data_IF_402198056108
#
_entry.id   IF_402198056108
#
_cell.length_a   1.000
_cell.length_b   1.000
_cell.length_c   1.000
_cell.angle_alpha   90.00
_cell.angle_beta   90.00
_cell.angle_gamma   90.00
#
_symmetry.space_group_name_H-M   'P 1'
#
loop_
_entity.id
_entity.type
_entity.pdbx_description
1 polymer ?
#
# COMPACT_ATOMS: atom_id res chain seq x y z
N UNK A 1 10.78 -28.03 8.38
CA UNK A 1 12.12 -26.67 8.25
C UNK A 1 11.11 -25.59 7.62
N UNK A 2 10.27 -24.54 8.38
CA UNK A 2 9.97 -23.85 7.44
C UNK A 2 11.30 -22.79 6.74
N UNK A 3 11.65 -22.52 5.56
CA UNK A 3 12.32 -21.89 4.83
C UNK A 3 11.24 -20.42 4.70
N UNK A 4 11.98 -19.72 5.10
CA UNK A 4 11.17 -17.92 5.25
C UNK A 4 11.61 -17.55 3.63
N UNK A 5 11.10 -17.78 2.57
CA UNK A 5 11.35 -17.04 1.19
C UNK A 5 11.38 -15.73 1.23
N UNK A 6 12.31 -15.08 1.41
CA UNK A 6 12.87 -13.49 1.60
C UNK A 6 13.23 -13.77 -0.01
N UNK A 7 13.42 -14.39 -0.49
CA UNK A 7 13.95 -14.40 -1.96
C UNK A 7 12.76 -14.45 -3.38
N UNK A 8 12.02 -14.41 -2.47
CA UNK A 8 10.71 -14.48 -3.94
C UNK A 8 10.46 -13.21 -4.29
N UNK A 9 9.87 -12.37 -3.57
CA UNK A 9 10.20 -10.62 -3.80
C UNK A 9 11.25 -9.88 -4.22
N UNK A 10 10.62 -8.74 -5.29
CA UNK A 10 11.68 -7.90 -5.72
C UNK A 10 11.44 -7.18 -4.94
N UNK A 11 11.02 -6.73 -4.30
CA UNK A 11 10.15 -5.34 -3.42
C UNK A 11 9.39 -5.77 -2.30
N UNK A 12 9.90 -5.64 -0.70
CA UNK A 12 9.08 -5.41 0.34
C UNK A 12 7.25 -4.96 0.41
N UNK A 13 7.50 -4.01 -0.34
CA UNK A 13 6.00 -3.00 -0.31
C UNK A 13 5.95 -2.62 -1.98
N UNK A 14 5.31 -2.48 -2.44
CA UNK A 14 4.65 -1.58 -3.54
C UNK A 14 3.80 -0.38 -2.53
N UNK A 15 3.83 1.03 -2.57
CA UNK A 15 2.96 2.01 -2.01
C UNK A 15 2.27 2.57 -3.47
N UNK A 16 0.22 2.53 -3.00
CA UNK A 16 -0.50 2.61 -4.29
C UNK A 16 -1.08 4.32 -3.04
N UNK A 17 -0.73 4.98 -4.35
CA UNK A 17 -1.27 6.23 -3.73
C UNK A 17 -1.81 7.42 -5.03
N UNK A 18 -2.51 8.44 -4.90
CA UNK A 18 -2.34 9.63 -6.12
C UNK A 18 -1.73 10.38 -6.04
N UNK A 19 -2.03 11.22 -7.05
CA UNK A 19 -1.09 12.14 -7.40
C UNK A 19 -1.08 13.65 -6.10
N UNK A 20 -2.12 14.18 -5.62
CA UNK A 20 -2.26 14.63 -4.56
C UNK A 20 -1.34 14.38 -3.01
N UNK A 21 -1.32 13.06 -2.98
CA UNK A 21 -0.74 12.31 -2.13
C UNK A 21 1.14 12.03 -2.40
N UNK A 22 1.21 12.15 -3.86
CA UNK A 22 2.81 12.14 -3.81
C UNK A 22 4.11 12.56 -2.81
N UNK A 23 3.62 13.71 -2.28
CA UNK A 23 4.70 14.61 -1.09
C UNK A 23 4.65 13.60 0.20
N UNK A 24 3.62 12.93 0.58
CA UNK A 24 3.61 11.73 1.23
C UNK A 24 3.77 10.37 1.19
N UNK A 25 3.96 10.23 -0.20
CA UNK A 25 4.29 8.56 -0.41
C UNK A 25 5.88 8.70 -1.05
N UNK A 26 6.11 9.80 -1.95
CA UNK A 26 7.57 9.44 -2.66
C UNK A 26 8.19 10.27 -1.57
N UNK A 27 8.45 10.87 -0.56
CA UNK A 27 9.17 11.65 0.35
C UNK A 27 9.20 10.97 1.87
N UNK A 28 8.12 11.48 2.31
CA UNK A 28 7.77 10.38 4.02
C UNK A 28 8.07 9.43 4.11
N UNK A 29 7.21 8.41 3.05
CA UNK A 29 7.18 6.83 3.09
C UNK A 29 8.28 6.58 2.70
N UNK A 30 8.65 7.03 1.37
CA UNK A 30 9.93 6.52 0.25
C UNK A 30 11.36 6.65 1.73
N UNK A 31 11.48 7.68 2.33
CA UNK A 31 12.81 7.88 2.83
C UNK A 31 12.63 7.05 4.17
N UNK A 32 11.18 7.39 4.73
CA UNK A 32 11.33 5.88 5.97
C UNK A 32 11.43 5.24 5.87
N UNK A 33 10.54 4.05 5.13
CA UNK A 33 11.06 3.10 4.90
C UNK A 33 12.39 2.23 4.12
N UNK A 34 12.98 3.30 3.14
CA UNK A 34 14.42 2.67 2.77
C UNK A 34 14.97 3.13 3.50
N UNK A 35 15.25 3.93 4.19
CA UNK A 35 15.99 4.49 5.89
C UNK A 35 16.16 3.15 6.97
N UNK A 36 15.36 2.41 6.73
CA UNK A 36 15.48 1.26 7.66
C UNK A 36 15.64 0.57 6.76
N UNK A 37 15.96 0.50 5.51
CA UNK A 37 16.14 -1.19 4.66
C UNK A 37 14.83 -1.60 3.66
N UNK A 38 13.74 -1.28 4.19
CA UNK A 38 13.20 -1.74 3.12
C UNK A 38 13.46 -1.27 1.71
N UNK A 39 13.20 -2.41 0.84
CA UNK A 39 13.11 -2.41 -0.99
C UNK A 39 11.57 -1.61 -1.31
N UNK A 40 10.65 -0.68 -1.92
CA UNK A 40 10.08 -0.01 -2.20
C UNK A 40 9.55 -0.04 -3.41
N UNK A 41 8.62 -0.28 -3.85
CA UNK A 41 7.92 0.03 -5.68
C UNK A 41 7.23 0.95 -5.72
N UNK A 42 7.06 2.08 -6.25
CA UNK A 42 6.49 3.29 -6.48
C UNK A 42 5.74 3.52 -7.84
N UNK A 43 4.66 4.05 -8.69
CA UNK A 43 4.84 4.30 -9.55
C UNK A 43 5.30 5.45 -9.85
N UNK A 44 5.59 6.50 -9.70
CA UNK A 44 6.74 7.31 -9.95
C UNK A 44 8.22 6.92 -10.34
N UNK A 45 8.13 5.56 -9.77
CA UNK A 45 9.76 5.12 -9.38
C UNK A 45 9.97 4.30 -10.20
N UNK A 46 9.13 3.19 -10.78
CA UNK A 46 8.66 2.11 -11.61
C UNK A 46 7.98 1.76 -12.86
N UNK A 47 7.57 2.94 -13.35
CA UNK A 47 6.35 2.84 -14.12
C UNK A 47 7.27 3.41 -15.43
N UNK A 48 7.69 2.38 -16.61
CA UNK A 48 7.86 2.39 -17.73
C UNK A 48 7.50 3.62 -18.61
N UNK A 49 7.71 4.58 -19.58
CA UNK A 49 7.25 5.08 -20.59
C UNK A 49 6.17 3.89 -21.54
N UNK A 50 5.29 4.19 -22.40
CA UNK A 50 4.99 3.31 -23.49
C UNK A 50 4.46 1.87 -23.10
N UNK A 51 4.26 1.65 -22.17
CA UNK A 51 3.30 0.29 -21.44
C UNK A 51 1.90 0.89 -20.30
N UNK A 52 1.10 0.17 -20.42
CA UNK A 52 -0.38 0.59 -19.87
C UNK A 52 -0.26 0.91 -18.66
N UNK A 53 -0.52 1.90 -17.85
CA UNK A 53 -0.34 1.97 -16.17
C UNK A 53 -1.29 0.76 -15.50
N UNK A 54 -2.02 -0.20 -16.33
CA UNK A 54 -2.65 -1.62 -15.85
C UNK A 54 -2.16 -2.71 -15.62
N UNK A 55 -1.43 -2.51 -16.67
CA UNK A 55 -0.26 -3.68 -16.52
C UNK A 55 1.03 -3.31 -15.45
N UNK A 56 1.41 -2.50 -15.33
CA UNK A 56 2.81 -1.59 -14.47
C UNK A 56 2.12 -1.94 -13.24
N UNK A 57 1.02 -1.04 -13.09
CA UNK A 57 0.22 -1.51 -11.77
C UNK A 57 0.38 -3.65 -11.57
N UNK A 58 -0.06 -4.03 -11.79
CA UNK A 58 0.28 -5.38 -11.89
C UNK A 58 1.28 -6.10 -11.51
N UNK A 59 2.30 -5.68 -12.23
CA UNK A 59 3.53 -6.14 -12.27
C UNK A 59 4.20 -5.40 -10.59
N UNK A 60 3.81 -4.36 -10.16
CA UNK A 60 4.32 -3.53 -9.11
C UNK A 60 3.70 -4.55 -8.08
N UNK A 61 2.50 -5.11 -8.18
CA UNK A 61 1.69 -5.53 -7.31
C UNK A 61 2.47 -7.45 -6.74
N UNK A 62 3.37 -7.68 -8.41
CA UNK A 62 2.88 -9.36 -8.29
C UNK A 62 4.67 -9.03 -7.30
N UNK A 63 5.39 -8.20 -7.95
CA UNK A 63 6.77 -8.23 -7.60
C UNK A 63 6.69 -7.74 -6.13
N UNK A 64 5.76 -7.28 -5.29
CA UNK A 64 5.77 -6.76 -3.78
C UNK A 64 5.22 -7.68 -2.98
N UNK A 65 5.85 -8.00 -1.78
CA UNK A 65 5.92 -8.41 -0.75
C UNK A 65 4.04 -8.18 0.06
N UNK A 66 3.92 -6.95 0.01
CA UNK A 66 3.17 -6.68 0.67
C UNK A 66 2.68 -5.01 -0.47
N UNK A 67 0.99 -4.75 -0.42
CA UNK A 67 0.71 -3.61 -0.78
C UNK A 67 0.13 -2.59 -0.25
N UNK A 68 0.89 -1.14 0.10
CA UNK A 68 0.55 -0.21 0.98
C UNK A 68 -0.51 0.66 0.01
N UNK A 69 -1.89 1.03 0.95
CA UNK A 69 -2.90 1.88 -0.08
C UNK A 69 -2.50 2.88 1.15
N UNK A 70 -2.35 3.75 0.46
CA UNK A 70 -2.52 5.48 1.08
C UNK A 70 -3.68 5.47 0.50
N UNK A 71 -4.69 6.33 1.57
CA UNK A 71 -5.83 6.84 1.33
C UNK A 71 -6.00 7.91 2.01
N UNK A 72 -6.46 8.52 1.68
CA UNK A 72 -6.74 10.20 1.76
C UNK A 72 -8.36 10.95 1.52
N UNK A 73 -8.72 12.37 1.60
CA UNK A 73 -9.67 12.64 1.01
C UNK A 73 -9.70 12.52 -0.48
N UNK A 74 -8.37 13.11 -0.94
CA UNK A 74 -8.41 13.41 -2.09
C UNK A 74 -8.21 11.70 -2.92
N UNK A 75 -7.91 10.78 -2.45
CA UNK A 75 -8.00 9.40 -2.85
C UNK A 75 -9.27 9.37 -2.69
N UNK A 76 -10.56 9.80 -2.48
CA UNK A 76 -11.91 9.20 -2.65
C UNK A 76 -12.23 10.30 -3.69
N UNK A 77 -11.77 10.86 -3.87
CA UNK A 77 -12.93 11.50 -5.49
C UNK A 77 -11.89 11.29 -6.85
N UNK A 78 -11.40 10.53 -6.96
CA UNK A 78 -10.68 9.87 -8.21
C UNK A 78 -10.78 8.43 -8.50
N UNK A 79 -11.98 8.44 -9.80
CA UNK A 79 -12.09 6.89 -10.49
C UNK A 79 -10.95 5.79 -10.70
N UNK A 80 -9.68 6.81 -10.91
CA UNK A 80 -8.93 5.87 -11.09
C UNK A 80 -7.96 4.52 -9.80
N UNK A 81 -8.03 5.29 -8.65
CA UNK A 81 -7.92 4.78 -7.14
C UNK A 81 -9.18 3.49 -6.81
N UNK A 82 -10.01 3.92 -7.72
CA UNK A 82 -11.38 2.70 -7.41
C UNK A 82 -10.74 1.31 -8.40
N UNK A 83 -10.29 1.66 -9.27
CA UNK A 83 -9.46 0.57 -10.42
C UNK A 83 -8.49 -0.01 -9.86
N UNK A 84 -7.64 0.73 -9.28
CA UNK A 84 -6.27 0.15 -8.90
C UNK A 84 -6.39 -0.47 -7.39
N UNK A 85 -7.62 -0.19 -6.56
CA UNK A 85 -7.92 -1.13 -5.08
C UNK A 85 -8.63 -2.33 -6.08
N UNK A 86 -9.49 -1.89 -6.98
CA UNK A 86 -10.49 -3.34 -7.17
C UNK A 86 -9.08 -4.52 -7.86
N UNK A 87 -7.74 -4.02 -8.64
CA UNK A 87 -6.62 -4.89 -9.04
C UNK A 87 -6.15 -5.56 -7.62
N UNK A 88 -5.38 -4.70 -6.61
CA UNK A 88 -4.97 -4.77 -5.73
C UNK A 88 -6.34 -5.91 -4.88
N UNK A 89 -7.16 -5.91 -4.98
CA UNK A 89 -7.91 -6.55 -3.94
C UNK A 89 -8.69 -7.76 -4.84
N UNK A 90 -8.70 -7.59 -5.88
CA UNK A 90 -8.75 -9.29 -6.97
C UNK A 90 -7.39 -9.69 -7.08
N UNK A 91 -6.36 -9.39 -7.33
CA UNK A 91 -5.34 -9.98 -7.41
C UNK A 91 -4.80 -10.98 -6.24
N UNK A 92 -5.55 -10.11 -4.77
CA UNK A 92 -5.01 -10.61 -3.44
C UNK A 92 -5.86 -11.76 -3.15
N UNK A 93 -6.82 -11.47 -3.55
CA UNK A 93 -8.04 -12.80 -3.14
C UNK A 93 -7.41 -14.25 -4.17
N UNK A 94 -7.31 -13.38 -5.63
CA UNK A 94 -7.00 -15.13 -6.71
C UNK A 94 -5.88 -15.89 -6.01
N UNK A 95 -4.98 -15.09 -5.01
CA UNK A 95 -3.52 -15.54 -5.06
C UNK A 95 -3.75 -15.94 -3.67
N UNK A 96 -4.84 -15.35 -2.74
CA UNK A 96 -4.85 -15.99 -0.90
C UNK A 96 -3.95 -15.14 -0.49
N UNK A 97 -4.09 -13.81 -0.63
CA UNK A 97 -3.23 -13.24 -0.04
C UNK A 97 -3.75 -11.58 0.39
N UNK A 98 -4.46 -11.57 0.77
CA UNK A 98 -5.67 -10.53 1.63
C UNK A 98 -4.52 -10.52 2.40
N UNK A 99 -4.02 -10.92 3.33
CA UNK A 99 -3.48 -10.42 4.37
C UNK A 99 -1.92 -9.97 4.26
N UNK A 100 -1.82 -9.14 2.44
CA UNK A 100 -0.65 -8.28 1.71
C UNK A 100 -0.83 -6.48 1.85
N UNK A 101 -2.10 -6.87 2.15
CA UNK A 101 -2.73 -5.45 2.16
C UNK A 101 -2.91 -4.68 3.00
N UNK A 102 -1.70 -3.64 3.34
CA UNK A 102 -1.95 -2.33 4.48
C UNK A 102 -3.22 -0.95 3.67
N UNK A 103 -3.60 -0.76 4.00
CA UNK A 103 -4.11 0.39 4.52
C UNK A 103 -3.91 1.27 5.20
N UNK A 104 -3.31 2.57 4.78
CA UNK A 104 -3.11 3.78 5.31
C UNK A 104 -4.07 4.96 5.82
N UNK A 105 -4.36 5.22 6.62
CA UNK A 105 -5.90 5.89 6.59
C UNK A 105 -5.29 7.50 6.78
N UNK A 106 -4.71 8.10 6.23
CA UNK A 106 -5.03 9.43 6.51
C UNK A 106 -5.98 10.23 6.57
N UNK A 107 -6.36 12.06 7.62
CA UNK A 107 -7.79 11.84 7.10
C UNK A 107 -8.57 11.04 8.47
N UNK A 108 -10.17 12.14 8.87
CA UNK A 108 -10.86 11.56 9.57
C UNK A 108 -11.81 10.51 8.60
N UNK A 109 -11.36 9.60 7.85
CA UNK A 109 -11.98 9.25 6.96
C UNK A 109 -13.02 7.62 7.65
N UNK A 110 -14.17 7.53 7.31
CA UNK A 110 -14.83 6.56 7.72
C UNK A 110 -14.70 5.43 7.12
N UNK A 111 -14.80 3.82 7.38
CA UNK A 111 -15.23 2.78 6.50
C UNK A 111 -15.84 3.08 5.46
N UNK A 112 -17.59 3.45 5.69
CA UNK A 112 -18.15 3.51 4.95
C UNK A 112 -17.81 4.59 3.38
N UNK A 113 -16.90 5.49 3.01
CA UNK A 113 -16.53 6.18 2.48
C UNK A 113 -15.44 5.50 1.43
N UNK A 114 -14.72 4.16 2.24
CA UNK A 114 -13.91 2.98 1.33
C UNK A 114 -14.33 2.85 -0.19
N UNK A 115 -13.73 2.65 -0.55
CA UNK A 115 -14.32 1.88 -2.23
C UNK A 115 -14.99 0.76 -1.69
N UNK A 116 -15.61 -0.06 -2.87
CA UNK A 116 -16.61 -1.46 -2.08
C UNK A 116 -15.47 -2.02 -2.06
N UNK A 117 -14.45 -2.93 -2.75
CA UNK A 117 -13.37 -3.84 -2.63
C UNK A 117 -12.92 -4.03 -1.19
N UNK A 118 -12.43 -2.47 -1.00
CA UNK A 118 -11.77 -2.26 0.69
C UNK A 118 -13.05 -3.07 1.69
N UNK A 119 -13.57 -2.45 1.81
CA UNK A 119 -15.06 -2.70 2.52
C UNK A 119 -15.10 -4.04 2.24
N UNK A 120 -15.48 -4.61 1.47
CA UNK A 120 -15.24 -5.82 1.31
C UNK A 120 -14.71 -7.26 2.16
N UNK A 121 -13.07 -6.63 2.12
CA UNK A 121 -11.81 -7.23 2.72
C UNK A 121 -11.75 -6.55 4.03
N UNK A 122 -12.53 -6.12 4.83
CA UNK A 122 -11.61 -4.88 5.19
C UNK A 122 -11.58 -5.80 6.84
N UNK A 123 -11.70 -6.96 6.88
CA UNK A 123 -11.54 -8.14 7.94
C UNK A 123 -10.47 -8.36 7.96
N UNK A 124 -9.99 -8.49 7.00
CA UNK A 124 -8.54 -9.10 6.62
C UNK A 124 -7.46 -8.62 6.21
N UNK A 125 -7.60 -7.25 6.23
CA UNK A 125 -6.85 -6.12 6.00
C UNK A 125 -6.18 -5.67 7.41
N UNK A 126 -5.17 -4.97 7.27
CA UNK A 126 -3.77 -4.36 8.17
C UNK A 126 -4.51 -2.75 8.10
N UNK A 127 -5.90 -1.67 8.75
CA UNK A 127 -5.32 -0.55 8.95
C UNK A 127 -4.50 -0.21 9.84
N UNK A 128 -3.92 1.07 9.17
CA UNK A 128 -3.07 1.84 10.50
C UNK A 128 -3.49 3.62 10.05
N UNK A 129 -3.63 4.21 11.15
CA UNK A 129 -3.66 5.57 10.85
C UNK A 129 -2.93 6.36 10.54
N UNK A 130 -2.82 7.40 10.42
CA UNK A 130 -1.76 8.41 10.05
C UNK A 130 -1.87 9.31 11.44
N UNK A 131 -0.50 9.76 12.13
CA UNK A 131 -1.12 10.51 13.44
C UNK A 131 -1.32 11.75 13.37
N UNK A 132 -2.16 12.55 14.18
CA UNK A 132 -2.44 13.41 14.03
C UNK A 132 -1.11 14.54 14.94
N UNK A 133 -1.19 16.11 14.66
CA UNK A 133 0.18 17.07 14.92
C UNK A 133 0.46 16.37 16.20
N UNK A 134 -0.46 16.09 16.97
CA UNK A 134 0.23 15.56 18.52
C UNK A 134 0.33 14.02 18.93
N UNK A 135 0.47 13.59 17.93
CA UNK A 135 0.32 11.90 18.43
C UNK A 135 2.38 11.49 17.73
N UNK A 136 2.18 10.58 18.19
CA UNK A 136 3.90 9.86 18.21
C UNK A 136 4.30 9.06 17.19
N UNK A 137 4.75 9.84 16.38
CA UNK A 137 4.90 9.27 14.93
C UNK A 137 6.06 8.17 14.48
N UNK A 138 6.66 7.71 15.84
CA UNK A 138 7.63 6.50 16.07
C UNK A 138 6.79 5.31 16.36
N UNK A 139 5.44 5.74 16.97
CA UNK A 139 4.33 4.18 17.21
C UNK A 139 3.74 3.89 15.23
N UNK A 140 3.59 5.34 14.67
CA UNK A 140 3.17 4.75 13.75
C UNK A 140 3.84 3.95 12.63
N UNK A 141 5.62 4.28 12.71
CA UNK A 141 6.34 3.74 12.03
C UNK A 141 6.67 2.53 12.29
N UNK A 142 6.42 2.13 13.65
CA UNK A 142 6.38 0.99 14.09
C UNK A 142 5.72 -0.07 13.96
N UNK A 143 4.04 0.69 13.57
CA UNK A 143 3.18 -0.95 13.13
C UNK A 143 3.37 -0.72 11.95
N UNK A 144 3.79 0.03 10.93
CA UNK A 144 4.17 -0.09 9.77
C UNK A 144 5.41 -1.27 9.21
N UNK A 145 6.38 -0.76 9.75
CA UNK A 145 7.25 -1.82 9.69
C UNK A 145 6.83 -3.25 10.49
N UNK A 146 6.30 -3.13 11.66
CA UNK A 146 5.39 -4.66 12.22
C UNK A 146 4.73 -5.24 10.82
N UNK A 147 3.52 -4.79 10.37
CA UNK A 147 2.94 -5.05 9.56
C UNK A 147 3.43 -5.58 8.38
N UNK A 148 4.78 -4.58 7.39
CA UNK A 148 5.36 -5.19 6.69
C UNK A 148 6.43 -6.61 6.75
N UNK A 149 6.36 -6.95 8.33
CA UNK A 149 7.04 -7.88 8.07
C UNK A 149 6.41 -9.45 8.52
N UNK A 150 5.13 -9.06 8.90
CA UNK A 150 4.05 -10.44 8.79
C UNK A 150 3.92 -11.11 7.27
N UNK A 151 3.92 -12.19 7.95
CA UNK A 151 3.54 -13.12 6.45
C UNK A 151 2.61 -13.20 6.03
#
# INVERSE_FOLDING_TARGET
MHVSNSDEFRFDAFVSYTEEDYQLACITFYQALTSLGFKISLPDKDFLPGISKSEQLLQCIDQSRKVVIIVTESFLENGWNSYAVQMVVTHAFHNQRERSIIVVIKDDISIARLPRDLKYIWWSIVSIRWPDGNEDLNKFWEEIVAALRTD
#
